data_IF_122935961780
#
_entry.id   IF_122935961780
#
_cell.length_a   1.000
_cell.length_b   1.000
_cell.length_c   1.000
_cell.angle_alpha   90.00
_cell.angle_beta   90.00
_cell.angle_gamma   90.00
#
_symmetry.space_group_name_H-M   'P 1'
#
loop_
_entity.id
_entity.type
_entity.pdbx_description
1 polymer ?
#
# COMPACT_ATOMS: atom_id res chain seq x y z
N UNK A 1 4.83 -1.33 -19.11
CA UNK A 1 5.59 -0.35 -18.33
C UNK A 1 4.44 0.68 -18.38
N UNK A 2 4.01 1.18 -19.51
CA UNK A 2 2.84 2.19 -19.82
C UNK A 2 1.79 2.02 -19.23
N UNK A 3 1.13 0.70 -18.73
CA UNK A 3 -0.39 0.59 -18.33
C UNK A 3 -0.22 0.73 -16.47
N UNK A 4 0.71 0.95 -15.95
CA UNK A 4 1.03 1.09 -14.37
C UNK A 4 1.02 2.74 -14.10
N UNK A 5 0.84 3.12 -15.67
CA UNK A 5 0.85 4.74 -14.85
C UNK A 5 -0.48 5.16 -15.38
N UNK A 6 -1.28 4.53 -15.97
CA UNK A 6 -2.85 4.95 -16.25
C UNK A 6 -3.46 4.73 -15.18
N UNK A 7 -3.38 3.62 -14.69
CA UNK A 7 -4.11 2.92 -12.79
C UNK A 7 -3.89 4.16 -12.01
N UNK A 8 -2.57 4.28 -11.55
CA UNK A 8 -2.15 5.77 -10.68
C UNK A 8 -2.20 6.81 -11.27
N UNK A 9 -2.02 7.32 -12.39
CA UNK A 9 -2.86 8.45 -13.03
C UNK A 9 -4.68 8.87 -12.53
N UNK A 10 -5.39 7.56 -12.85
CA UNK A 10 -7.22 8.08 -12.30
C UNK A 10 -7.32 7.81 -10.95
N UNK A 11 -5.78 7.29 -10.19
CA UNK A 11 -5.90 7.11 -9.12
C UNK A 11 -5.14 7.99 -7.62
N UNK A 12 -4.84 9.41 -8.60
CA UNK A 12 -3.76 10.14 -7.46
C UNK A 12 -4.88 11.10 -6.98
N UNK A 13 -5.74 11.75 -8.03
CA UNK A 13 -6.81 12.51 -7.45
C UNK A 13 -7.12 12.08 -5.37
N UNK A 14 -7.50 10.52 -5.41
CA UNK A 14 -8.19 10.28 -4.27
C UNK A 14 -6.93 9.87 -3.44
N UNK A 15 -5.48 9.39 -3.96
CA UNK A 15 -4.56 9.51 -2.84
C UNK A 15 -4.17 10.90 -2.33
N UNK A 16 -4.28 11.37 -3.09
CA UNK A 16 -4.05 13.11 -2.61
C UNK A 16 -4.97 13.56 -1.41
N UNK A 17 -6.08 13.72 -1.83
CA UNK A 17 -6.99 13.83 -0.81
C UNK A 17 -7.01 12.93 0.52
N UNK A 18 -6.69 11.68 0.38
CA UNK A 18 -6.42 10.74 1.50
C UNK A 18 -4.86 11.72 2.33
N UNK A 19 -3.92 11.66 1.98
CA UNK A 19 -2.47 12.20 2.20
C UNK A 19 -3.27 13.75 2.99
N UNK A 20 -3.81 14.65 2.09
CA UNK A 20 -4.09 16.07 2.90
C UNK A 20 -5.00 16.19 3.87
N UNK A 21 -6.18 14.87 3.74
CA UNK A 21 -6.74 14.81 4.90
C UNK A 21 -6.35 14.01 6.16
N UNK A 22 -5.30 12.97 6.13
CA UNK A 22 -4.77 12.47 6.91
C UNK A 22 -3.59 13.94 7.93
N UNK A 23 -3.36 14.53 7.04
CA UNK A 23 -1.95 15.50 7.71
C UNK A 23 -3.03 16.84 8.33
N UNK A 24 -4.27 17.25 7.63
CA UNK A 24 -5.31 18.16 8.24
C UNK A 24 -5.86 17.57 9.81
N UNK A 25 -5.89 16.13 9.78
CA UNK A 25 -6.75 15.38 11.00
C UNK A 25 -7.90 15.78 11.57
N UNK A 26 -8.79 15.54 10.38
CA UNK A 26 -10.45 15.32 10.52
C UNK A 26 -10.88 16.75 10.30
N UNK A 27 -10.44 18.16 10.39
CA UNK A 27 -10.70 19.28 10.57
C UNK A 27 -11.95 20.19 9.95
N UNK A 28 -12.02 19.33 8.53
CA UNK A 28 -12.68 19.95 7.29
C UNK A 28 -13.06 19.09 6.56
N UNK A 29 -14.89 19.04 6.40
CA UNK A 29 -15.43 18.37 5.06
C UNK A 29 -14.24 17.50 3.77
N UNK A 30 -14.66 16.97 3.51
CA UNK A 30 -13.92 16.50 2.38
C UNK A 30 -14.16 16.87 0.76
N UNK A 31 -15.44 17.81 1.02
CA UNK A 31 -16.40 18.47 -0.10
C UNK A 31 -15.15 19.87 -0.22
N UNK A 32 -14.87 20.53 0.72
CA UNK A 32 -14.42 21.38 1.51
C UNK A 32 -12.91 21.43 0.89
N UNK A 33 -12.44 20.31 1.28
CA UNK A 33 -11.07 19.83 0.56
C UNK A 33 -10.70 19.89 -0.54
N UNK A 34 -11.65 19.55 -1.52
CA UNK A 34 -11.73 19.33 -2.61
C UNK A 34 -12.24 20.42 -3.57
N UNK A 35 -13.03 21.44 -2.66
CA UNK A 35 -13.39 22.83 -3.31
C UNK A 35 -11.99 23.60 -3.22
N UNK A 36 -11.21 23.11 -1.93
CA UNK A 36 -10.25 23.88 -1.79
C UNK A 36 -8.83 24.11 -2.76
N UNK A 37 -8.90 22.46 -2.99
CA UNK A 37 -7.34 22.18 -4.03
C UNK A 37 -8.02 22.76 -5.40
N UNK A 38 -9.27 22.72 -5.60
CA UNK A 38 -9.76 23.21 -6.92
C UNK A 38 -9.55 24.90 -7.32
N UNK A 39 -9.96 25.32 -6.25
CA UNK A 39 -9.92 27.25 -6.39
C UNK A 39 -8.12 27.35 -6.10
N UNK A 40 -7.34 26.94 -5.06
CA UNK A 40 -5.85 27.25 -5.00
C UNK A 40 -5.02 26.70 -6.08
N UNK A 41 -5.35 25.60 -6.28
CA UNK A 41 -3.83 25.16 -7.41
C UNK A 41 -4.67 24.37 -9.04
N UNK A 42 -5.92 24.85 -9.15
CA UNK A 42 -6.47 24.23 -10.08
C UNK A 42 -7.36 22.98 -10.36
N UNK A 43 -7.56 22.44 -11.02
CA UNK A 43 -7.80 20.44 -11.79
C UNK A 43 -6.38 20.08 -11.37
N UNK A 44 -5.73 20.49 -11.92
CA UNK A 44 -3.87 19.93 -12.26
C UNK A 44 -3.53 19.68 -10.83
N UNK A 45 -3.53 20.50 -9.90
CA UNK A 45 -3.47 19.91 -8.48
C UNK A 45 -3.69 18.74 -7.79
N UNK A 46 -5.27 18.00 -8.31
CA UNK A 46 -4.81 16.77 -7.99
C UNK A 46 -4.24 15.43 -8.20
N UNK A 47 -3.50 15.51 -9.60
CA UNK A 47 -2.00 15.42 -10.11
C UNK A 47 -0.94 15.36 -9.53
N UNK A 48 -1.25 16.38 -8.85
CA UNK A 48 0.74 16.82 -8.07
C UNK A 48 1.33 15.36 -7.48
N UNK A 49 1.79 15.23 -7.69
CA UNK A 49 3.00 14.24 -6.92
C UNK A 49 2.79 12.50 -7.41
N UNK A 50 2.04 12.71 -8.16
CA UNK A 50 1.69 11.33 -9.46
C UNK A 50 3.17 10.52 -9.99
N UNK A 51 3.87 11.85 -10.57
CA UNK A 51 4.99 11.75 -11.08
C UNK A 51 6.42 10.96 -10.41
N UNK A 52 5.96 11.65 -9.15
CA UNK A 52 7.03 10.69 -7.45
C UNK A 52 6.31 9.56 -7.26
N UNK A 53 4.82 9.13 -6.62
CA UNK A 53 4.43 8.07 -6.95
C UNK A 53 5.13 6.86 -7.71
N UNK A 54 5.03 7.02 -9.03
CA UNK A 54 4.76 6.80 -10.19
C UNK A 54 6.76 5.93 -10.11
N UNK A 55 7.67 7.00 -9.60
CA UNK A 55 9.03 7.03 -9.75
C UNK A 55 9.37 6.11 -8.79
N UNK A 56 8.33 6.25 -7.63
CA UNK A 56 8.95 5.30 -6.35
C UNK A 56 8.44 3.72 -6.39
N UNK A 57 7.66 3.52 -7.33
CA UNK A 57 6.72 2.07 -7.35
C UNK A 57 7.83 1.29 -7.98
N UNK A 58 8.74 1.26 -9.09
CA UNK A 58 9.55 1.04 -10.12
C UNK A 58 10.92 0.36 -8.78
N UNK A 59 11.35 1.28 -8.58
CA UNK A 59 12.74 0.46 -7.28
C UNK A 59 12.15 -0.01 -6.50
N UNK A 60 11.22 0.47 -5.71
CA UNK A 60 10.58 -0.57 -4.80
C UNK A 60 10.42 -1.95 -4.93
N UNK A 61 9.66 -2.07 -6.16
CA UNK A 61 9.30 -3.39 -6.36
C UNK A 61 10.54 -4.34 -6.91
N UNK A 62 11.14 -3.50 -7.79
CA UNK A 62 12.61 -3.66 -8.59
C UNK A 62 13.67 -4.36 -6.94
N UNK A 63 13.78 -3.77 -5.64
CA UNK A 63 14.55 -3.91 -4.81
C UNK A 63 14.00 -5.06 -3.77
N UNK A 64 13.06 -5.04 -3.62
CA UNK A 64 12.41 -6.13 -3.12
C UNK A 64 12.32 -7.88 -4.11
N UNK A 65 12.51 -7.26 -4.84
CA UNK A 65 12.61 -8.48 -5.60
C UNK A 65 13.84 -9.14 -5.78
N UNK A 66 14.89 -8.53 -6.18
CA UNK A 66 16.25 -8.67 -5.83
C UNK A 66 16.36 -9.13 -4.68
N UNK A 67 16.31 -8.16 -3.34
CA UNK A 67 16.25 -9.01 -2.50
C UNK A 67 15.85 -10.46 -2.12
N UNK A 68 14.70 -10.53 -2.04
CA UNK A 68 14.17 -12.10 -1.96
C UNK A 68 15.01 -12.78 -2.64
N UNK A 69 15.40 -12.47 -3.99
CA UNK A 69 16.06 -14.08 -4.72
C UNK A 69 17.64 -14.09 -3.84
N UNK A 70 17.99 -12.71 -3.25
CA UNK A 70 19.13 -13.05 -2.56
C UNK A 70 19.02 -13.50 -1.36
N UNK A 71 17.92 -13.45 -0.55
CA UNK A 71 17.74 -14.09 0.47
C UNK A 71 17.64 -15.30 0.88
N UNK A 72 16.67 -15.78 -0.43
CA UNK A 72 16.24 -17.28 -0.94
C UNK A 72 17.67 -18.20 -1.04
N UNK A 73 18.13 -17.24 -1.63
CA UNK A 73 19.96 -18.40 -2.53
C UNK A 73 20.81 -18.40 -1.16
N UNK A 74 20.78 -17.04 0.06
CA UNK A 74 21.54 -17.39 1.26
C UNK A 74 20.31 -18.58 2.20
N UNK A 75 19.63 -18.72 2.39
CA UNK A 75 18.93 -19.29 3.16
C UNK A 75 18.74 -20.92 2.65
N UNK A 76 18.50 -20.86 1.55
CA UNK A 76 18.76 -22.20 0.90
C UNK A 76 20.32 -22.81 0.69
N UNK A 77 21.24 -22.52 0.79
CA UNK A 77 22.76 -22.79 1.21
C UNK A 77 22.90 -22.90 2.34
N UNK A 78 22.77 -21.79 3.56
CA UNK A 78 22.57 -22.71 4.79
C UNK A 78 21.03 -23.80 5.12
N UNK A 79 21.70 -24.48 4.83
CA UNK A 79 20.99 -26.03 5.46
C UNK A 79 20.23 -25.88 6.56
N UNK A 80 19.97 -24.83 7.42
CA UNK A 80 19.52 -24.76 8.56
C UNK A 80 18.35 -25.50 8.57
N UNK A 81 17.58 -25.63 7.45
CA UNK A 81 16.01 -25.51 7.35
C UNK A 81 15.70 -26.32 6.02
N UNK A 82 16.38 -27.88 6.40
CA UNK A 82 15.59 -29.11 5.88
C UNK A 82 14.37 -29.45 6.41
N UNK A 83 13.05 -29.64 5.29
CA UNK A 83 12.11 -29.80 5.65
C UNK A 83 10.89 -28.21 5.70
N UNK A 84 11.36 -27.60 6.14
CA UNK A 84 10.62 -26.34 6.01
C UNK A 84 10.44 -25.25 5.42
N UNK A 85 10.60 -25.85 3.32
CA UNK A 85 10.18 -24.63 2.51
C UNK A 85 9.30 -23.33 3.24
N UNK A 86 8.21 -23.36 3.33
CA UNK A 86 7.70 -22.41 3.53
C UNK A 86 7.58 -21.15 4.47
N UNK A 87 8.01 -21.63 5.70
CA UNK A 87 9.01 -20.62 6.68
C UNK A 87 10.13 -20.06 6.03
N UNK A 88 11.03 -20.54 5.55
CA UNK A 88 11.75 -20.12 4.37
C UNK A 88 11.62 -19.01 3.93
N UNK A 89 10.70 -19.35 2.72
CA UNK A 89 10.14 -18.19 1.81
C UNK A 89 9.51 -17.47 2.64
N UNK A 90 8.81 -17.21 3.69
CA UNK A 90 8.25 -16.36 4.57
C UNK A 90 9.65 -15.35 5.30
N UNK A 91 10.36 -15.76 5.25
CA UNK A 91 11.44 -15.14 6.14
C UNK A 91 12.39 -13.92 5.31
N UNK A 92 12.26 -15.04 4.04
CA UNK A 92 13.06 -14.69 3.28
C UNK A 92 12.47 -12.55 2.41
N UNK A 93 11.09 -13.49 2.25
CA UNK A 93 10.00 -12.38 2.16
C UNK A 93 9.99 -11.46 3.01
N UNK A 94 9.99 -11.43 4.50
CA UNK A 94 9.71 -10.09 5.33
C UNK A 94 11.16 -9.71 5.18
N UNK A 95 12.28 -10.20 5.25
CA UNK A 95 13.51 -9.99 4.97
C UNK A 95 13.70 -8.58 4.11
N UNK A 96 13.35 -9.26 2.51
CA UNK A 96 13.55 -8.19 2.06
C UNK A 96 12.29 -7.06 1.77
N UNK A 97 11.16 -7.71 2.26
CA UNK A 97 10.13 -6.30 2.80
C UNK A 97 10.35 -5.15 3.68
N UNK A 98 11.09 -5.56 4.90
CA UNK A 98 11.89 -4.65 5.00
C UNK A 98 13.45 -4.14 4.67
N UNK A 99 14.14 -4.52 3.89
CA UNK A 99 15.16 -4.39 3.47
C UNK A 99 14.26 -3.26 2.18
N UNK A 100 13.80 -3.12 1.55
CA UNK A 100 12.88 -2.52 0.66
C UNK A 100 12.17 -1.37 0.67
N UNK A 101 11.63 -1.63 2.08
CA UNK A 101 11.08 -0.57 3.45
C UNK A 101 12.34 0.51 3.40
N UNK A 102 13.07 0.11 4.12
CA UNK A 102 14.69 0.53 4.56
C UNK A 102 15.12 1.65 3.57
N UNK A 103 15.94 1.29 2.20
CA UNK A 103 15.94 1.52 1.29
C UNK A 103 15.33 2.69 0.77
N UNK A 104 13.89 2.57 0.42
CA UNK A 104 12.79 2.93 -0.36
C UNK A 104 12.37 4.32 0.60
N UNK A 105 12.21 4.55 2.17
CA UNK A 105 11.31 5.30 2.42
C UNK A 105 11.82 7.00 2.74
N UNK A 106 13.42 7.36 2.41
CA UNK A 106 14.11 8.32 2.27
C UNK A 106 12.98 8.66 1.23
N UNK A 107 12.42 8.57 -0.41
CA UNK A 107 11.60 8.59 -1.48
C UNK A 107 10.41 8.94 -0.81
N UNK A 108 9.87 8.24 -0.08
CA UNK A 108 8.40 8.22 0.41
C UNK A 108 8.09 9.38 1.32
N UNK A 109 9.21 9.89 2.40
CA UNK A 109 8.97 10.83 2.98
C UNK A 109 9.29 11.64 2.57
N UNK A 110 10.24 12.20 1.29
CA UNK A 110 10.73 13.42 0.61
C UNK A 110 8.98 13.75 -0.28
N UNK A 111 8.23 12.44 -0.96
CA UNK A 111 7.12 12.42 -1.51
C UNK A 111 6.10 13.50 -0.72
N UNK A 112 5.61 12.57 0.38
CA UNK A 112 4.83 13.20 1.36
C UNK A 112 5.23 14.75 1.80
N UNK A 113 5.92 14.94 1.85
CA UNK A 113 6.45 16.48 2.53
C UNK A 113 6.49 17.20 1.35
N UNK A 114 6.60 17.08 -0.07
CA UNK A 114 6.27 17.45 -1.48
C UNK A 114 4.89 17.63 -1.56
N UNK A 115 4.00 16.41 -1.29
CA UNK A 115 2.24 16.30 -1.64
C UNK A 115 1.99 17.18 -0.89
N UNK A 116 2.08 17.27 0.65
CA UNK A 116 1.64 18.23 1.65
C UNK A 116 1.49 19.78 1.36
N UNK A 117 0.64 20.34 1.89
CA UNK A 117 0.56 22.09 1.78
C UNK A 117 1.93 22.22 2.21
N UNK A 118 2.28 23.60 1.50
CA UNK A 118 3.72 24.60 1.50
C UNK A 118 4.73 23.70 0.90
N UNK A 119 4.71 22.45 0.28
CA UNK A 119 5.72 21.45 0.15
C UNK A 119 6.24 22.40 -1.67
N UNK A 120 5.90 22.84 -2.24
CA UNK A 120 5.98 23.32 -3.77
C UNK A 120 7.18 24.52 -3.96
N UNK A 121 7.42 25.50 -2.20
CA UNK A 121 8.58 25.99 -2.03
C UNK A 121 10.10 25.29 -1.85
N UNK A 122 9.70 23.73 -1.99
CA UNK A 122 10.86 22.93 -1.49
C UNK A 122 11.37 22.83 -3.05
N UNK A 123 11.07 23.16 -4.12
CA UNK A 123 11.55 23.18 -5.54
C UNK A 123 12.11 21.73 -6.22
N UNK A 124 11.08 20.87 -5.71
CA UNK A 124 11.05 19.55 -6.29
C UNK A 124 11.47 18.74 -5.24
N UNK A 125 11.98 17.27 -5.93
CA UNK A 125 12.72 16.26 -4.96
C UNK A 125 14.00 16.91 -4.27
N UNK A 126 14.82 17.43 -5.23
CA UNK A 126 16.50 17.27 -4.66
C UNK A 126 16.77 18.76 -3.65
N UNK A 127 15.59 19.59 -4.15
CA UNK A 127 15.75 20.95 -3.61
C UNK A 127 14.88 20.41 -1.95
N UNK A 128 14.28 19.20 -1.58
CA UNK A 128 13.78 18.77 -0.82
C UNK A 128 14.01 18.07 0.09
N UNK A 129 15.07 17.58 -0.38
CA UNK A 129 16.32 16.38 -0.15
C UNK A 129 17.07 17.00 0.75
N UNK A 130 17.82 18.00 0.07
CA UNK A 130 18.83 18.87 0.37
C UNK A 130 18.39 20.01 1.97
N UNK A 131 17.19 20.57 1.51
CA UNK A 131 16.53 21.01 2.57
C UNK A 131 16.06 20.35 3.82
N UNK A 132 15.90 19.35 3.45
CA UNK A 132 15.79 18.61 4.74
C UNK A 132 16.74 17.89 5.76
N UNK A 133 18.02 17.52 4.41
CA UNK A 133 19.39 17.45 5.46
C UNK A 133 19.90 18.67 6.29
N UNK A 134 19.66 19.58 5.74
CA UNK A 134 20.27 20.79 6.14
C UNK A 134 19.63 21.21 7.68
N UNK A 135 18.45 21.65 7.47
CA UNK A 135 17.33 21.74 8.23
C UNK A 135 17.35 20.51 9.37
N UNK A 136 16.91 19.16 9.24
CA UNK A 136 16.29 18.37 10.43
C UNK A 136 17.30 17.09 10.47
N UNK A 137 18.57 17.21 9.24
CA UNK A 137 19.69 16.02 9.56
C UNK A 137 19.03 14.63 8.71
N UNK A 138 19.54 13.81 8.62
CA UNK A 138 19.86 12.69 8.01
C UNK A 138 18.78 11.74 8.63
N UNK A 139 18.45 11.11 9.81
CA UNK A 139 17.74 10.74 10.14
C UNK A 139 16.02 11.06 9.70
N UNK A 140 15.88 12.62 9.35
CA UNK A 140 14.30 12.80 9.02
C UNK A 140 13.98 11.65 7.90
N UNK A 141 14.61 11.53 6.94
CA UNK A 141 13.96 10.85 6.05
C UNK A 141 13.60 9.28 6.28
N UNK A 142 14.00 8.87 7.51
CA UNK A 142 13.62 7.67 8.18
C UNK A 142 12.12 8.13 8.44
N UNK A 143 11.97 8.91 9.00
CA UNK A 143 10.53 8.98 10.21
C UNK A 143 9.68 8.47 9.98
N UNK A 144 8.71 7.80 10.59
CA UNK A 144 7.74 6.71 10.17
C UNK A 144 8.17 5.11 9.67
N UNK A 145 9.47 5.17 10.15
CA UNK A 145 9.73 3.54 9.74
C UNK A 145 9.39 2.58 10.59
N UNK A 146 9.38 3.13 12.19
CA UNK A 146 8.86 2.28 13.00
C UNK A 146 7.23 1.71 12.54
N UNK A 147 6.53 2.68 12.43
CA UNK A 147 5.22 2.32 12.50
C UNK A 147 4.62 1.52 10.96
N UNK A 148 5.70 1.70 10.30
CA UNK A 148 5.51 1.23 8.61
C UNK A 148 5.80 -0.75 8.73
N UNK A 149 6.92 -0.68 9.91
CA UNK A 149 7.01 -1.94 10.11
C UNK A 149 6.16 -3.05 10.65
N UNK A 150 5.62 -1.95 11.91
CA UNK A 150 4.98 -2.74 12.73
C UNK A 150 3.75 -2.94 11.67
N UNK A 151 2.73 -2.08 11.03
CA UNK A 151 1.78 -2.20 10.57
C UNK A 151 1.78 -3.41 9.45
N UNK A 152 3.16 -4.02 8.94
CA UNK A 152 3.12 -5.23 7.77
C UNK A 152 2.40 -6.34 8.36
N UNK A 153 2.91 -6.77 9.63
CA UNK A 153 2.30 -8.15 9.92
C UNK A 153 0.71 -8.45 10.24
N UNK A 154 0.39 -7.11 10.81
CA UNK A 154 -1.48 -6.67 11.20
C UNK A 154 -1.86 -6.71 9.78
N UNK A 155 -1.31 -6.09 8.96
CA UNK A 155 -1.96 -6.11 7.26
C UNK A 155 -2.00 -7.64 6.74
N UNK A 156 -0.72 -8.08 6.37
CA UNK A 156 -1.24 -9.06 6.02
C UNK A 156 -1.61 -10.13 6.72
N UNK A 157 -1.83 -10.56 8.31
CA UNK A 157 -2.62 -11.18 8.70
C UNK A 157 -4.07 -10.82 8.17
N UNK A 158 -4.74 -9.59 8.14
CA UNK A 158 -6.17 -8.98 8.05
C UNK A 158 -6.23 -9.97 6.27
N UNK A 159 -5.47 -9.14 5.86
CA UNK A 159 -5.31 -9.79 4.22
C UNK A 159 -5.44 -11.23 4.04
N UNK A 160 -4.58 -12.09 4.71
CA UNK A 160 -4.90 -13.69 4.02
C UNK A 160 -5.77 -13.90 4.84
N UNK A 161 -6.45 -13.68 6.10
CA UNK A 161 -7.27 -14.13 6.74
C UNK A 161 -8.76 -13.76 6.64
N UNK A 162 -9.14 -12.48 5.83
CA UNK A 162 -10.35 -11.91 4.92
C UNK A 162 -10.46 -12.99 4.00
N UNK A 163 -9.07 -12.80 2.78
CA UNK A 163 -9.16 -13.43 1.90
C UNK A 163 -9.64 -14.72 1.70
N UNK A 164 -8.50 -16.08 2.92
CA UNK A 164 -9.57 -16.97 3.28
C UNK A 164 -10.56 -17.71 3.83
N UNK A 165 -11.29 -16.66 4.51
CA UNK A 165 -12.78 -16.80 5.35
C UNK A 165 -13.67 -16.85 3.59
N UNK A 166 -13.57 -15.50 2.91
CA UNK A 166 -14.25 -14.87 1.15
C UNK A 166 -14.19 -16.40 0.42
N UNK A 167 -12.92 -16.79 0.14
CA UNK A 167 -12.27 -17.86 -0.52
C UNK A 167 -13.42 -19.50 0.22
N UNK A 168 -13.56 -19.86 1.49
CA UNK A 168 -14.04 -21.05 2.32
C UNK A 168 -15.66 -20.36 1.82
N UNK A 169 -15.70 -19.53 2.33
CA UNK A 169 -17.36 -19.09 2.29
C UNK A 169 -18.13 -19.50 0.59
N UNK A 170 -17.44 -19.47 -0.15
CA UNK A 170 -17.45 -19.27 -1.51
C UNK A 170 -17.42 -20.61 -2.03
N UNK A 171 -16.73 -21.22 -1.82
CA UNK A 171 -16.22 -22.82 -1.17
C UNK A 171 -17.83 -24.05 -1.18
N UNK A 172 -18.19 -23.24 0.03
CA UNK A 172 -19.34 -23.99 0.86
C UNK A 172 -20.48 -23.74 -0.25
N UNK A 173 -20.74 -22.48 -0.93
CA UNK A 173 -21.73 -22.47 -2.21
C UNK A 173 -21.39 -23.39 -3.18
N UNK A 174 -23.39 -24.01 -2.84
CA UNK A 174 -23.71 -25.08 -4.50
C UNK A 174 -23.09 -24.97 -5.82
N UNK A 175 -22.00 -23.30 -5.67
CA UNK A 175 -21.67 -23.20 -7.13
C UNK A 175 -20.09 -23.85 -6.67
N UNK A 176 -19.39 -23.14 -5.62
CA UNK A 176 -18.09 -24.02 -5.43
C UNK A 176 -18.38 -25.13 -5.36
N UNK A 177 -19.07 -26.34 -4.93
CA UNK A 177 -19.10 -27.34 -4.66
C UNK A 177 -19.67 -28.36 -5.99
N UNK A 178 -20.32 -27.48 -6.97
CA UNK A 178 -20.17 -28.24 -8.79
C UNK A 178 -18.46 -28.27 -8.83
N UNK A 179 -17.88 -26.75 -8.57
CA UNK A 179 -16.55 -26.59 -9.28
C UNK A 179 -15.59 -27.85 -9.28
N UNK A 180 -15.79 -27.77 -7.85
CA UNK A 180 -14.94 -29.19 -6.57
C UNK A 180 -15.20 -30.60 -6.96
N UNK A 181 -16.27 -30.51 -7.17
CA UNK A 181 -16.83 -32.36 -7.98
C UNK A 181 -16.36 -32.12 -9.04
N UNK A 182 -16.65 -31.24 -10.32
CA UNK A 182 -15.91 -31.34 -11.64
C UNK A 182 -13.69 -31.59 -11.47
N UNK A 183 -13.52 -30.76 -10.62
CA UNK A 183 -12.19 -30.65 -10.18
C UNK A 183 -11.79 -32.12 -9.55
N UNK A 184 -12.79 -32.99 -8.84
CA UNK A 184 -12.02 -33.81 -7.84
C UNK A 184 -12.50 -35.06 -9.07
N UNK A 185 -13.57 -34.75 -10.07
CA UNK A 185 -13.53 -35.72 -11.31
C UNK A 185 -13.04 -35.82 -12.67
N UNK A 186 -11.74 -34.98 -12.05
CA UNK A 186 -10.02 -34.62 -13.46
C UNK A 186 -9.45 -34.79 -13.20
N UNK A 187 -8.79 -35.49 -11.60
CA UNK A 187 -7.99 -36.19 -10.98
C UNK A 187 -6.77 -35.60 -10.77
N UNK A 188 -7.27 -33.74 -10.62
CA UNK A 188 -5.73 -32.86 -9.95
C UNK A 188 -5.57 -32.87 -8.65
N UNK A 189 -4.53 -33.28 -7.71
CA UNK A 189 -4.11 -33.54 -6.47
C UNK A 189 -4.97 -32.45 -5.92
N UNK A 190 -4.86 -32.34 -4.67
CA UNK A 190 -5.17 -31.80 -3.38
C UNK A 190 -4.56 -30.36 -2.89
N UNK A 191 -2.98 -29.61 -4.38
CA UNK A 191 -2.28 -29.33 -4.48
C UNK A 191 -2.71 -27.98 -5.52
N UNK A 192 -3.82 -28.31 -6.56
CA UNK A 192 -4.38 -27.51 -7.22
C UNK A 192 -5.33 -26.81 -6.27
N UNK A 193 -6.22 -27.63 -5.05
CA UNK A 193 -7.47 -26.76 -4.05
C UNK A 193 -6.62 -25.82 -3.94
N UNK A 194 -5.34 -25.85 -3.66
CA UNK A 194 -4.91 -24.19 -2.85
C UNK A 194 -4.57 -23.22 -4.60
N UNK A 195 -4.40 -23.77 -5.79
CA UNK A 195 -4.52 -22.87 -6.46
C UNK A 195 -6.31 -22.68 -6.95
N UNK A 196 -6.54 -22.60 -6.46
CA UNK A 196 -7.92 -22.72 -7.12
C UNK A 196 -8.63 -21.25 -7.40
N UNK A 197 -8.44 -20.61 -8.84
CA UNK A 197 -8.28 -19.28 -9.29
C UNK A 197 -9.74 -19.55 -9.65
N UNK A 198 -10.29 -18.67 -8.05
CA UNK A 198 -11.96 -18.33 -8.40
C UNK A 198 -11.64 -16.88 -9.80
N UNK A 199 -12.49 -17.42 -10.89
CA UNK A 199 -12.10 -16.56 -12.01
C UNK A 199 -11.44 -15.47 -11.80
N UNK A 200 -10.81 -14.79 -12.44
CA UNK A 200 -10.19 -13.41 -12.64
C UNK A 200 -11.17 -12.62 -11.48
N UNK A 201 -12.34 -11.91 -12.06
CA UNK A 201 -12.98 -11.24 -11.40
C UNK A 201 -13.25 -10.89 -10.22
N UNK A 202 -13.55 -12.99 -9.77
CA UNK A 202 -13.70 -12.89 -7.91
C UNK A 202 -12.20 -12.86 -7.30
N UNK A 203 -11.22 -13.52 -7.96
CA UNK A 203 -10.06 -13.30 -7.18
C UNK A 203 -9.74 -11.53 -6.80
N UNK A 204 -9.71 -10.99 -7.80
CA UNK A 204 -9.90 -9.80 -7.72
C UNK A 204 -10.91 -8.87 -6.61
N UNK A 205 -11.68 -9.23 -6.65
CA UNK A 205 -12.95 -8.68 -6.04
C UNK A 205 -12.63 -9.30 -4.33
N UNK A 206 -12.79 -10.18 -3.97
CA UNK A 206 -11.88 -11.00 -2.74
C UNK A 206 -11.00 -10.47 -2.50
N UNK A 207 -9.76 -10.27 -3.41
CA UNK A 207 -8.34 -9.36 -3.06
C UNK A 207 -8.32 -7.70 -2.57
N UNK A 208 -9.55 -7.18 -3.30
CA UNK A 208 -10.56 -5.75 -3.00
C UNK A 208 -11.16 -6.01 -1.54
N UNK A 209 -11.81 -6.49 -1.33
CA UNK A 209 -12.37 -6.60 -0.15
C UNK A 209 -11.35 -6.77 1.17
N UNK A 210 -10.64 -7.51 1.32
CA UNK A 210 -9.63 -8.45 2.13
C UNK A 210 -8.68 -7.19 2.39
N UNK A 211 -8.38 -6.30 0.89
CA UNK A 211 -7.66 -5.11 0.74
C UNK A 211 -7.76 -4.15 1.89
N UNK A 212 -9.23 -3.62 1.58
CA UNK A 212 -9.88 -2.73 1.96
C UNK A 212 -9.86 -2.91 3.93
N UNK A 213 -10.15 -4.43 4.05
CA UNK A 213 -10.40 -4.85 5.56
C UNK A 213 -9.06 -4.80 6.08
N UNK A 214 -7.44 -5.26 5.64
CA UNK A 214 -6.67 -4.78 6.23
C UNK A 214 -6.01 -3.65 6.06
N UNK A 215 -6.70 -2.34 5.30
CA UNK A 215 -6.43 -1.10 5.10
C UNK A 215 -7.16 -0.75 6.21
N UNK A 216 -8.36 -0.56 6.81
CA UNK A 216 -9.13 -0.25 7.49
C UNK A 216 -8.01 -0.99 9.27
N UNK A 217 -7.87 -1.88 9.30
CA UNK A 217 -7.25 -2.53 10.76
C UNK A 217 -5.96 -1.78 10.62
N UNK A 218 -5.63 -1.75 9.78
CA UNK A 218 -4.19 -1.13 9.98
C UNK A 218 -3.30 0.49 9.75
N UNK A 219 -4.52 1.01 9.74
CA UNK A 219 -5.07 2.56 9.34
C UNK A 219 -4.83 3.70 10.38
N UNK A 220 -4.68 3.35 11.57
CA UNK A 220 -4.13 4.00 12.99
C UNK A 220 -2.73 4.08 12.40
N UNK A 221 -1.64 2.93 12.30
CA UNK A 221 -0.46 2.89 11.80
C UNK A 221 -0.16 3.76 10.27
N UNK A 222 -0.73 3.91 9.42
CA UNK A 222 -0.48 4.66 8.48
C UNK A 222 -0.42 5.95 8.80
N UNK A 223 -1.66 6.44 9.99
CA UNK A 223 -2.07 8.16 10.16
C UNK A 223 -0.80 8.33 10.83
N UNK A 224 -0.51 7.79 12.17
CA UNK A 224 0.87 8.30 12.52
C UNK A 224 2.18 8.36 11.89
N UNK A 225 2.18 7.40 10.75
CA UNK A 225 3.93 7.04 9.96
C UNK A 225 3.41 8.42 9.36
N UNK A 226 2.08 8.64 8.50
CA UNK A 226 1.98 9.96 7.70
C UNK A 226 2.53 11.24 8.54
N UNK A 227 1.57 10.98 9.56
CA UNK A 227 2.20 12.77 10.69
C UNK A 227 3.45 12.32 11.07
N UNK A 228 4.21 10.98 11.47
CA UNK A 228 5.31 11.34 11.38
C UNK A 228 6.39 12.14 10.42
N UNK A 229 6.00 11.72 9.26
CA UNK A 229 6.62 12.51 8.29
C UNK A 229 6.69 13.74 7.32
N UNK A 230 5.78 14.21 8.06
CA UNK A 230 5.17 15.37 8.07
C UNK A 230 5.98 16.34 8.99
N UNK A 231 6.26 15.64 10.41
CA UNK A 231 7.05 16.26 11.66
C UNK A 231 8.32 17.39 11.19
N UNK A 232 7.79 18.76 11.18
CA UNK A 232 9.67 19.43 11.00
C UNK A 232 9.97 19.90 12.23
N UNK A 233 11.28 20.75 12.00
CA UNK A 233 12.19 20.71 13.60
C UNK A 233 11.82 20.80 14.82
N UNK A 234 10.70 21.29 15.20
CA UNK A 234 10.73 21.69 16.35
C UNK A 234 9.47 20.64 17.28
N UNK A 235 8.91 19.33 16.61
CA UNK A 235 8.20 18.40 17.12
C UNK A 235 9.38 16.94 17.15
N UNK A 236 10.41 16.92 17.79
CA UNK A 236 10.89 15.51 17.79
C UNK A 236 9.71 14.69 18.42
N UNK A 237 9.12 14.06 18.49
CA UNK A 237 7.57 13.43 19.37
C UNK A 237 8.05 12.18 18.48
N UNK A 238 8.61 11.00 19.94
CA UNK A 238 8.38 9.55 19.42
C UNK A 238 7.36 9.07 18.50
N UNK A 239 7.05 8.19 18.41
CA UNK A 239 5.96 7.44 17.60
C UNK A 239 4.93 7.09 18.34
N UNK A 240 5.15 6.88 20.28
CA UNK A 240 4.05 6.87 20.89
C UNK A 240 3.45 7.86 20.83
N UNK A 241 4.78 8.93 21.21
CA UNK A 241 4.18 10.62 22.05
C UNK A 241 3.32 11.45 20.34
N UNK A 242 3.51 10.92 19.39
CA UNK A 242 2.27 11.21 18.20
C UNK A 242 1.57 10.63 18.07
N UNK A 243 1.17 9.15 18.59
CA UNK A 243 -0.19 8.35 18.82
C UNK A 243 -1.03 8.91 19.70
N UNK A 244 0.08 9.11 21.07
CA UNK A 244 -0.63 10.07 21.95
C UNK A 244 -1.62 11.49 21.79
N UNK A 245 -0.55 11.86 21.17
CA UNK A 245 -1.03 13.60 20.58
C UNK A 245 -2.48 13.58 19.50
N UNK A 246 -2.33 12.31 18.58
CA UNK A 246 -3.01 12.55 17.80
C UNK A 246 -4.84 12.45 18.56
N UNK A 247 -4.73 11.47 19.19
CA UNK A 247 -5.76 11.15 20.40
C UNK A 247 -6.34 12.56 21.26
N UNK A 248 -5.33 13.19 21.64
CA UNK A 248 -5.67 14.08 22.59
C UNK A 248 -6.32 15.48 21.59
N UNK A 249 -5.61 15.94 20.64
CA UNK A 249 -6.35 16.47 19.68
C UNK A 249 -7.36 16.57 19.01
N UNK A 250 -7.76 15.19 18.31
CA UNK A 250 -8.76 14.57 17.85
C UNK A 250 -9.26 13.83 17.99
N UNK A 251 -9.34 13.00 19.17
CA UNK A 251 -10.09 11.82 19.77
C UNK A 251 -9.82 10.15 18.69
N UNK A 252 -10.39 9.38 19.02
CA UNK A 252 -10.41 8.24 18.06
C UNK A 252 -10.76 8.66 16.45
N UNK A 253 -11.70 9.27 16.00
CA UNK A 253 -11.90 9.47 14.73
C UNK A 253 -10.22 9.83 14.14
N UNK A 254 -9.56 10.49 14.43
CA UNK A 254 -8.21 11.29 14.13
C UNK A 254 -7.40 10.43 13.78
N UNK A 255 -7.60 9.32 13.96
CA UNK A 255 -7.05 7.98 13.58
C UNK A 255 -7.37 6.74 12.51
N UNK A 256 -8.50 7.65 11.86
CA UNK A 256 -8.87 7.51 10.72
C UNK A 256 -9.40 7.74 9.88
N UNK A 257 -8.76 9.04 10.19
CA UNK A 257 -8.98 10.24 8.86
C UNK A 257 -8.43 9.67 7.69
N UNK A 258 -9.20 9.97 6.44
CA UNK A 258 -9.17 9.59 5.48
C UNK A 258 -9.31 8.10 4.68
N UNK A 259 -10.05 7.35 6.10
CA UNK A 259 -10.52 5.91 5.53
C UNK A 259 -11.20 5.83 4.09
N UNK A 260 -12.68 6.96 4.29
CA UNK A 260 -13.57 7.26 3.74
C UNK A 260 -12.59 7.12 2.14
N UNK A 261 -11.61 8.27 2.07
CA UNK A 261 -10.87 8.41 0.26
C UNK A 261 -10.38 7.55 -0.23
N UNK A 262 -9.70 6.63 1.09
CA UNK A 262 -9.00 4.95 0.66
C UNK A 262 -9.78 3.85 0.52
N UNK A 263 -11.11 4.06 0.84
CA UNK A 263 -12.25 2.83 0.64
C UNK A 263 -12.66 2.92 -0.35
N UNK A 264 -12.99 4.24 -1.53
CA UNK A 264 -13.49 5.01 -2.06
C UNK A 264 -12.48 5.24 -3.29
N UNK A 265 -11.02 4.19 -3.47
CA UNK A 265 -10.34 4.16 -4.45
C UNK A 265 -10.07 2.92 -4.73
N UNK A 266 -10.49 2.18 -3.60
CA UNK A 266 -10.28 0.20 -3.97
C UNK A 266 -11.18 0.04 -5.28
N UNK A 267 -12.54 0.80 -5.43
CA UNK A 267 -13.52 0.24 -6.12
C UNK A 267 -12.74 0.73 -7.76
N UNK A 268 -12.88 1.82 -7.91
CA UNK A 268 -11.74 2.04 -9.41
C UNK A 268 -10.81 1.37 -9.82
N UNK A 269 -9.70 1.00 -8.77
CA UNK A 269 -8.50 0.17 -8.95
C UNK A 269 -8.99 -1.25 -8.80
N UNK A 270 -9.67 -2.07 -8.32
CA UNK A 270 -10.27 -2.96 -9.22
C UNK A 270 -10.95 -3.26 -10.26
N UNK A 271 -11.68 -2.52 -10.56
CA UNK A 271 -12.05 -1.83 -12.06
C UNK A 271 -11.42 -1.84 -13.49
N UNK A 272 -10.46 -1.14 -12.68
CA UNK A 272 -9.29 -0.75 -13.74
C UNK A 272 -8.55 -2.11 -14.11
N UNK A 273 -7.91 -2.73 -12.86
CA UNK A 273 -6.96 -3.88 -13.07
C UNK A 273 -7.58 -5.11 -13.35
N UNK A 274 -8.86 -5.15 -13.51
CA UNK A 274 -9.90 -6.38 -14.10
C UNK A 274 -9.61 -6.33 -15.80
N UNK A 275 -10.14 -4.58 -16.46
CA UNK A 275 -10.14 -3.93 -17.69
C UNK A 275 -8.90 -4.58 -18.46
N UNK A 276 -8.06 -4.26 -17.28
CA UNK A 276 -6.47 -3.97 -17.96
C UNK A 276 -6.12 -6.04 -18.17
N UNK A 277 -6.24 -6.90 -17.13
CA UNK A 277 -6.27 -7.96 -17.30
C UNK A 277 -6.94 -8.77 -18.65
N UNK A 278 -8.37 -8.29 -18.83
CA UNK A 278 -8.92 -9.01 -19.89
C UNK A 278 -8.73 -8.48 -21.49
N UNK A 279 -8.10 -7.31 -21.41
CA UNK A 279 -7.42 -6.19 -22.76
C UNK A 279 -5.96 -7.19 -23.31
N UNK A 280 -5.67 -7.41 -22.11
CA UNK A 280 -3.89 -8.52 -21.93
C UNK A 280 -4.36 -9.42 -22.85
N UNK A 281 -5.27 -10.21 -21.92
CA UNK A 281 -5.62 -11.48 -22.12
C UNK A 281 -6.15 -12.35 -23.85
N UNK A 282 -6.98 -10.84 -24.04
CA UNK A 282 -7.29 -11.31 -25.67
C UNK A 282 -5.85 -10.64 -26.82
N UNK A 283 -4.97 -9.43 -26.72
CA UNK A 283 -4.16 -9.35 -27.02
C UNK A 283 -3.30 -10.53 -27.11
N UNK A 284 -3.27 -11.25 -25.84
CA UNK A 284 -1.99 -12.30 -25.85
C UNK A 284 -2.76 -13.68 -26.18
N UNK A 285 -3.55 -13.62 -26.82
CA UNK A 285 -4.84 -15.05 -27.71
C UNK A 285 -4.77 -14.94 -28.87
N UNK A 286 -4.92 -13.23 -29.13
CA UNK A 286 -4.58 -13.06 -30.51
C UNK A 286 -3.10 -13.51 -31.50
N UNK A 287 -2.14 -13.38 -30.78
CA UNK A 287 -1.33 -14.26 -31.21
C UNK A 287 -1.03 -15.54 -31.12
#
# INVERSE_FOLDING_TARGET
MSEFHCFRTVVAPLERLKIEYIVRGEQKNISELVRTIAQTQGLRGFWKGNLINILRTAPFKAINFCAYDMYRKQLSNIHLFEGTANAERFIAGAAAGVTATVLCLPLDTIRTRIVAHGGERLGGVIGAFHYMIRTEGLFSLYKGLLPSIMSMAPSSAVFYGVYDILKSAYLHSPEGRKRLQKMKLQGQDSAALSQLELGPLRTLLYGAISGACAEAATYPFEVVRRRLQMQARRAKLSTLATFVKIIEEGGIPALYAGLLPSLLQVLPSAAISYFVYESMKIVLKAE
#
